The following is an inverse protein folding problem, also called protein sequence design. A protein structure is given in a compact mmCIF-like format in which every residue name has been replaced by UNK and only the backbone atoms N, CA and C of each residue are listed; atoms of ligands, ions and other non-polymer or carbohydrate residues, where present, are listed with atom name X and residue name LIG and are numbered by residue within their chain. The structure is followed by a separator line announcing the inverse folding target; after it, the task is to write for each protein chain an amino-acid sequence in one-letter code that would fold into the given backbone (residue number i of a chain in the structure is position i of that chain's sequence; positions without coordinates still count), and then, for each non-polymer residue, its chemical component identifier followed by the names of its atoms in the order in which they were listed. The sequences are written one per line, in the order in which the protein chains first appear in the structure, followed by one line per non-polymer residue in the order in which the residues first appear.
data_IF_378232774030
#
_entry.id   IF_378232774030
#
_cell.length_a   1.000
_cell.length_b   1.000
_cell.length_c   1.000
_cell.angle_alpha   90.00
_cell.angle_beta   90.00
_cell.angle_gamma   90.00
#
_symmetry.space_group_name_H-M   'P 1'
#
loop_
_entity.id
_entity.type
_entity.pdbx_description
1 polymer ?
#
# COMPACT_ATOMS: atom_id res chain seq x y z
N UNK A 1 -3.39 6.20 -0.17
CA UNK A 1 -4.34 5.27 1.01
C UNK A 1 -5.13 4.34 -0.26
N UNK A 2 -5.76 3.03 -0.31
CA UNK A 2 -7.15 2.33 -1.31
C UNK A 2 -8.05 3.16 -1.43
N UNK A 3 -8.14 3.69 -2.67
CA UNK A 3 -9.85 4.30 -2.54
C UNK A 3 -10.70 3.51 -2.11
N UNK A 4 -11.04 2.19 -2.36
CA UNK A 4 -12.50 1.12 -2.11
C UNK A 4 -12.27 1.34 -0.28
N UNK A 5 -10.84 1.34 1.00
CA UNK A 5 -10.55 1.13 1.72
C UNK A 5 -11.04 2.76 2.01
N UNK A 6 -10.90 3.96 2.00
CA UNK A 6 -11.38 5.27 1.83
C UNK A 6 -12.87 5.22 1.89
N UNK A 7 -13.19 4.62 1.30
CA UNK A 7 -14.85 4.81 0.83
C UNK A 7 -15.52 4.01 1.35
N UNK A 8 -15.66 2.70 1.72
CA UNK A 8 -16.03 2.07 2.08
C UNK A 8 -16.05 1.57 3.75
N UNK A 9 -14.68 2.26 3.87
CA UNK A 9 -13.66 1.74 5.93
C UNK A 9 -13.81 0.14 5.96
N UNK A 10 -13.64 -0.71 4.85
CA UNK A 10 -13.73 -1.77 5.02
C UNK A 10 -12.09 -2.15 4.55
N UNK A 11 -11.11 -2.57 5.40
CA UNK A 11 -10.25 -3.15 5.30
C UNK A 11 -9.68 -4.66 4.57
N UNK A 12 -9.59 -4.78 3.15
CA UNK A 12 -9.30 -6.57 2.73
C UNK A 12 -7.53 -6.54 2.19
N UNK A 13 -8.04 -8.07 1.82
CA UNK A 13 -6.45 -8.48 1.10
C UNK A 13 -6.23 -7.23 0.26
N UNK A 14 -7.62 -6.79 -0.52
CA UNK A 14 -7.65 -6.17 -2.29
C UNK A 14 -7.17 -4.95 -1.72
N UNK A 15 -7.02 -4.32 -0.62
CA UNK A 15 -6.14 -2.62 0.16
C UNK A 15 -4.97 -3.23 0.30
N UNK A 16 -4.17 -4.44 -0.01
CA UNK A 16 -2.70 -4.55 0.30
C UNK A 16 -2.08 -4.67 -1.13
N UNK A 17 -3.19 -5.61 -2.13
CA UNK A 17 -3.26 -5.71 -3.71
C UNK A 17 -2.64 -3.93 -4.19
N UNK A 18 -3.44 -2.87 -3.62
CA UNK A 18 -3.41 -1.75 -4.14
C UNK A 18 -2.41 -0.94 -3.75
N UNK A 19 -1.91 -1.01 -2.48
CA UNK A 19 -0.74 -0.57 -1.87
C UNK A 19 0.19 -1.18 -2.35
N UNK A 20 0.51 -2.34 -3.02
CA UNK A 20 1.87 -3.04 -3.65
C UNK A 20 1.51 -2.33 -5.14
N UNK A 21 0.10 -2.51 -5.80
CA UNK A 21 0.57 -1.27 -6.59
C UNK A 21 1.38 -0.19 -7.02
N UNK A 22 0.63 0.83 -6.00
CA UNK A 22 1.63 1.76 -5.62
C UNK A 22 3.09 2.03 -5.67
N UNK A 23 3.41 0.75 -4.89
CA UNK A 23 5.07 0.60 -4.74
C UNK A 23 5.24 -0.21 -6.27
N UNK A 24 4.99 -0.89 -7.26
CA UNK A 24 5.57 -1.17 -8.24
C UNK A 24 5.19 0.18 -8.96
N UNK A 25 4.82 1.43 -9.16
CA UNK A 25 4.97 2.38 -9.91
C UNK A 25 5.55 2.97 -9.22
N UNK A 26 5.90 3.47 -8.29
CA UNK A 26 7.13 4.07 -7.35
C UNK A 26 8.42 3.13 -7.98
N UNK A 27 8.74 2.01 -8.18
CA UNK A 27 9.83 1.17 -8.51
C UNK A 27 9.96 1.59 -10.30
N UNK A 28 9.36 1.63 -10.97
CA UNK A 28 8.87 1.81 -12.20
C UNK A 28 9.14 3.20 -12.91
N UNK A 29 9.12 4.31 -11.89
CA UNK A 29 8.85 5.57 -12.17
C UNK A 29 10.02 6.67 -11.48
N UNK A 30 10.57 5.97 -10.20
CA UNK A 30 11.42 7.00 -9.19
C UNK A 30 10.75 7.89 -8.84
N UNK A 31 9.40 7.79 -8.95
CA UNK A 31 8.81 9.19 -8.48
C UNK A 31 7.83 8.67 -7.20
N UNK A 32 8.19 9.58 -5.59
CA UNK A 32 7.00 9.45 -4.52
C UNK A 32 5.53 9.01 -5.12
N UNK A 33 5.18 8.49 -4.27
CA UNK A 33 3.42 8.53 -4.61
C UNK A 33 2.60 9.70 -4.64
N UNK A 34 3.05 10.58 -3.87
CA UNK A 34 2.50 11.53 -3.87
C UNK A 34 3.88 12.93 -4.41
N UNK A 35 3.63 13.57 -5.67
CA UNK A 35 4.72 14.05 -6.02
C UNK A 35 4.31 15.49 -6.84
N UNK A 36 5.42 16.67 -6.63
CA UNK A 36 5.08 17.57 -7.13
C UNK A 36 5.40 18.35 -8.74
N UNK A 37 4.37 18.23 -9.32
CA UNK A 37 4.42 18.27 -11.02
C UNK A 37 5.06 19.91 -11.06
N UNK A 38 4.40 20.72 -10.47
CA UNK A 38 5.02 22.17 -10.56
C UNK A 38 4.83 22.56 -9.24
N UNK A 39 5.52 24.31 -8.72
CA UNK A 39 5.23 24.75 -7.68
C UNK A 39 3.90 24.80 -7.14
N UNK A 40 4.01 24.00 -5.70
CA UNK A 40 2.85 24.12 -5.20
C UNK A 40 1.33 22.97 -5.62
N UNK A 41 1.66 22.23 -6.73
CA UNK A 41 0.49 21.69 -7.43
C UNK A 41 1.23 19.97 -7.27
N UNK A 42 0.14 19.20 -5.81
CA UNK A 42 0.78 17.91 -5.12
C UNK A 42 -0.18 16.87 -6.24
N UNK A 43 0.35 16.05 -6.94
CA UNK A 43 -0.37 15.05 -7.52
C UNK A 43 0.01 13.47 -6.86
N UNK A 44 -1.24 12.72 -7.14
CA UNK A 44 -0.82 11.30 -7.02
C UNK A 44 -0.81 11.01 -8.07
N UNK A 45 0.59 9.70 -7.73
CA UNK A 45 1.02 8.91 -8.88
C UNK A 45 0.32 7.96 -9.48
N UNK A 46 -0.57 7.39 -8.67
CA UNK A 46 -1.66 6.44 -9.34
C UNK A 46 -2.75 7.21 -10.06
N UNK A 47 -2.90 8.17 -9.69
CA UNK A 47 -4.09 8.82 -10.51
C UNK A 47 -3.36 9.24 -12.12
N UNK A 48 -2.69 9.78 -11.91
CA UNK A 48 -1.72 10.35 -13.05
C UNK A 48 -1.06 8.97 -13.92
N UNK A 49 -1.27 8.21 -13.29
CA UNK A 49 -0.56 6.53 -14.16
C UNK A 49 -1.43 6.51 -15.03
N UNK A 50 -3.19 5.95 -14.09
CA UNK A 50 -3.71 5.63 -14.38
C UNK A 50 -4.63 6.30 -15.58
N UNK A 51 -4.50 7.70 -15.74
CA UNK A 51 -5.11 8.55 -16.98
C UNK A 51 -4.15 8.43 -18.07
N UNK A 52 -2.44 8.52 -17.50
CA UNK A 52 -1.99 8.24 -18.93
C UNK A 52 -1.48 7.09 -19.52
N UNK A 53 -2.04 5.84 -18.84
CA UNK A 53 -2.21 4.63 -19.40
C UNK A 53 -3.82 4.76 -20.74
N UNK A 54 -4.52 5.86 -20.45
CA UNK A 54 -6.06 5.79 -21.04
C UNK A 54 -5.70 6.63 -22.39
N UNK A 55 -4.38 7.07 -22.91
CA UNK A 55 -3.89 8.01 -23.53
C UNK A 55 -2.69 7.73 -24.44
N UNK A 56 -2.92 6.22 -24.23
CA UNK A 56 -1.33 5.49 -24.86
C UNK A 56 -0.06 6.52 -24.51
N UNK A 57 0.05 6.92 -23.40
CA UNK A 57 1.17 7.78 -22.51
C UNK A 57 2.45 6.80 -21.71
N UNK A 58 2.15 5.64 -21.58
CA UNK A 58 2.77 4.40 -21.19
C UNK A 58 4.30 4.45 -20.35
N UNK A 59 5.05 5.64 -21.77
CA UNK A 59 6.62 5.31 -21.25
C UNK A 59 7.04 6.70 -20.87
N UNK A 60 6.33 7.77 -20.02
CA UNK A 60 6.80 9.16 -20.65
C UNK A 60 7.55 9.47 -19.62
N UNK A 61 7.31 8.37 -18.20
CA UNK A 61 7.29 8.87 -16.43
C UNK A 61 8.89 8.12 -15.99
N UNK A 62 9.16 6.44 -16.68
CA UNK A 62 9.61 6.00 -16.47
C UNK A 62 10.99 6.16 -16.32
N UNK A 63 11.64 5.47 -15.21
CA UNK A 63 12.90 5.69 -14.55
C UNK A 63 13.68 5.32 -15.57
N UNK A 64 14.89 6.12 -15.78
CA UNK A 64 16.24 5.95 -16.96
C UNK A 64 16.81 4.25 -16.74
N UNK A 65 17.09 3.94 -15.50
CA UNK A 65 17.51 2.41 -15.20
C UNK A 65 16.53 1.66 -15.66
N UNK A 66 15.36 1.66 -15.39
CA UNK A 66 14.22 0.69 -15.80
C UNK A 66 14.26 0.43 -17.24
N UNK A 67 14.13 1.49 -18.31
CA UNK A 67 14.55 1.48 -19.31
C UNK A 67 16.01 0.68 -19.94
N UNK A 68 17.03 1.08 -19.04
CA UNK A 68 17.77 0.35 -19.45
C UNK A 68 18.02 -1.01 -19.01
N UNK A 69 17.70 -2.04 -17.67
CA UNK A 69 17.70 -3.21 -17.53
C UNK A 69 16.29 -4.08 -17.69
N UNK A 70 15.48 -3.71 -18.23
CA UNK A 70 13.98 -4.66 -18.48
C UNK A 70 13.97 -4.26 -20.16
N UNK A 71 13.39 -5.16 -20.44
CA UNK A 71 13.14 -5.09 -22.37
C UNK A 71 11.68 -4.36 -22.56
N UNK A 72 11.35 -3.75 -23.47
CA UNK A 72 9.97 -2.86 -23.61
C UNK A 72 8.22 -3.84 -23.07
N UNK A 73 9.07 -5.26 -23.15
CA UNK A 73 7.84 -5.83 -23.59
C UNK A 73 7.36 -6.56 -21.54
N UNK A 74 8.48 -6.53 -20.86
CA UNK A 74 8.33 -6.31 -19.68
C UNK A 74 7.77 -5.29 -18.86
N UNK A 75 8.37 -4.60 -19.40
CA UNK A 75 8.04 -2.96 -18.94
C UNK A 75 6.52 -2.63 -19.19
N UNK A 76 5.76 -3.29 -20.53
CA UNK A 76 4.51 -3.34 -20.39
C UNK A 76 3.74 -4.06 -19.67
N UNK A 77 4.02 -5.10 -19.70
CA UNK A 77 3.45 -6.37 -18.49
C UNK A 77 3.78 -5.38 -17.32
N UNK A 78 4.43 -5.45 -17.16
CA UNK A 78 4.44 -4.69 -15.37
C UNK A 78 3.66 -3.88 -15.55
N UNK A 79 3.38 -2.87 -16.46
CA UNK A 79 2.33 -1.28 -16.44
C UNK A 79 1.47 -1.91 -16.31
N UNK A 80 1.10 -2.95 -17.03
CA UNK A 80 -0.23 -3.48 -17.43
C UNK A 80 -0.64 -4.36 -16.01
N UNK A 81 0.18 -4.85 -15.03
CA UNK A 81 0.06 -5.65 -13.77
C UNK A 81 -0.51 -4.49 -12.98
N UNK A 82 0.57 -3.34 -12.90
CA UNK A 82 0.14 -2.29 -12.01
C UNK A 82 -0.86 -1.79 -11.69
N UNK A 83 -1.79 -1.15 -13.43
CA UNK A 83 -2.80 -0.90 -13.56
C UNK A 83 -4.01 -1.91 -13.17
N UNK A 84 -4.39 -3.48 -13.27
CA UNK A 84 -4.81 -4.23 -12.33
C UNK A 84 -4.51 -3.78 -11.20
N UNK A 85 -3.41 -3.58 -10.72
CA UNK A 85 -3.83 -3.74 -8.70
C UNK A 85 -4.13 -2.49 -8.14
N UNK A 86 -3.98 -1.47 -9.43
CA UNK A 86 -4.58 0.11 -8.87
C UNK A 86 -5.97 0.45 -9.51
N UNK A 87 -6.98 -1.11 -9.98
CA UNK A 87 -8.26 -0.63 -10.09
C UNK A 87 -9.35 0.10 -9.02
N UNK A 88 -10.19 0.55 -9.33
CA UNK A 88 -10.71 1.23 -8.40
C UNK A 88 -11.43 0.14 -7.78
N UNK A 89 -12.31 -0.74 -8.53
CA UNK A 89 -12.90 -1.86 -7.64
C UNK A 89 -12.02 -3.23 -7.09
N UNK A 90 -11.88 -3.31 -5.83
CA UNK A 90 -10.99 -4.70 -5.06
C UNK A 90 -11.50 -5.86 -5.73
N UNK A 91 -12.79 -6.06 -5.94
CA UNK A 91 -12.65 -7.57 -6.73
C UNK A 91 -12.27 -7.43 -8.56
N UNK A 92 -12.08 -6.16 -8.76
CA UNK A 92 -11.47 -6.18 -10.47
C UNK A 92 -9.86 -6.07 -10.43
N UNK A 93 -9.56 -6.24 -8.52
CA UNK A 93 -7.68 -6.86 -8.99
C UNK A 93 -7.51 -7.89 -8.81
N UNK A 94 -6.16 -8.43 -9.40
CA UNK A 94 -5.28 -9.86 -9.26
C UNK A 94 -5.37 -10.14 -7.76
N UNK A 95 -5.44 -11.46 -7.28
CA UNK A 95 -5.05 -11.60 -5.77
C UNK A 95 -3.34 -11.30 -5.97
N UNK A 96 -3.01 -11.47 -5.01
CA UNK A 96 -1.01 -11.30 -4.25
C UNK A 96 -0.55 -12.42 -4.92
N UNK A 97 -1.17 -13.75 -4.92
CA UNK A 97 -0.75 -14.64 -5.55
C UNK A 97 -0.40 -15.00 -7.00
N UNK A 98 -1.66 -13.94 -7.46
CA UNK A 98 -1.79 -14.10 -8.96
C UNK A 98 -0.53 -12.95 -9.45
N UNK A 99 -0.46 -11.54 -8.82
CA UNK A 99 0.37 -10.66 -8.76
C UNK A 99 1.95 -11.42 -8.64
N UNK A 100 2.19 -12.30 -7.90
CA UNK A 100 3.44 -13.23 -7.88
C UNK A 100 3.79 -14.05 -8.98
N UNK A 101 3.07 -14.75 -9.37
CA UNK A 101 2.88 -15.56 -10.47
C UNK A 101 3.57 -15.09 -11.75
N UNK A 102 2.82 -13.68 -11.73
CA UNK A 102 2.93 -13.05 -13.17
C UNK A 102 4.54 -12.20 -13.38
N UNK A 103 4.82 -11.47 -11.58
CA UNK A 103 6.28 -11.09 -11.51
C UNK A 103 7.42 -12.00 -11.70
N UNK A 104 6.78 -12.84 -11.27
CA UNK A 104 7.73 -14.77 -11.65
C UNK A 104 7.61 -14.95 -12.89
N UNK A 105 6.89 -14.96 -13.42
CA UNK A 105 6.69 -15.05 -15.00
C UNK A 105 7.81 -14.27 -15.42
N UNK A 106 7.48 -13.19 -15.91
CA UNK A 106 8.11 -11.86 -16.49
C UNK A 106 9.56 -12.07 -15.88
N UNK A 107 10.06 -12.28 -14.72
CA UNK A 107 11.46 -12.63 -14.21
C UNK A 107 12.13 -13.55 -15.15
N UNK A 108 11.22 -14.67 -14.82
CA UNK A 108 11.68 -15.76 -15.99
C UNK A 108 11.52 -16.07 -17.43
N UNK A 109 10.92 -15.24 -17.51
CA UNK A 109 11.14 -15.01 -19.35
C UNK A 109 12.34 -14.80 -20.10
N UNK A 110 13.68 -14.57 -19.42
CA UNK A 110 14.92 -15.02 -19.94
C UNK A 110 15.28 -16.33 -19.96
N UNK A 111 14.33 -16.73 -19.28
CA UNK A 111 14.38 -18.29 -19.13
C UNK A 111 13.82 -19.21 -19.50
N UNK A 112 13.57 -19.62 -20.91
CA UNK A 112 12.22 -19.62 -21.35
C UNK A 112 11.40 -21.07 -20.70
N UNK A 113 10.70 -21.15 -20.16
CA UNK A 113 9.49 -22.10 -20.66
C UNK A 113 8.14 -21.76 -19.54
N UNK A 114 6.88 -21.27 -19.94
CA UNK A 114 5.75 -21.54 -19.81
C UNK A 114 5.16 -22.81 -19.05
N UNK A 115 5.07 -22.93 -17.96
CA UNK A 115 4.37 -24.09 -17.54
C UNK A 115 3.68 -23.46 -15.90
N UNK A 116 2.53 -22.57 -15.85
CA UNK A 116 1.19 -23.82 -15.71
C UNK A 116 -0.43 -23.37 -15.33
N UNK A 117 -1.31 -23.48 -15.94
CA UNK A 117 -2.48 -23.19 -14.89
C UNK A 117 -3.51 -25.07 -15.10
N UNK A 118 -4.21 -25.49 -14.53
CA UNK A 118 -4.85 -24.97 -13.12
C UNK A 118 -4.72 -25.96 -12.14
N UNK A 119 -5.56 -25.90 -11.07
CA UNK A 119 -6.24 -26.17 -10.28
C UNK A 119 -5.45 -27.55 -9.42
N UNK A 120 -5.44 -27.20 -8.05
CA UNK A 120 -5.82 -28.46 -7.22
C UNK A 120 -5.86 -27.30 -5.96
N UNK A 121 -7.37 -27.70 -5.49
CA UNK A 121 -7.47 -27.44 -3.90
C UNK A 121 -6.63 -28.32 -2.93
N UNK A 122 -5.43 -27.51 -2.24
CA UNK A 122 -5.23 -28.23 -1.16
C UNK A 122 -5.92 -27.66 0.48
N UNK A 123 -6.03 -28.15 0.41
CA UNK A 123 -7.16 -28.10 2.45
C UNK A 123 -5.53 -27.49 2.86
N UNK A 124 -5.71 -26.26 3.50
CA UNK A 124 -4.87 -25.44 4.17
C UNK A 124 -4.98 -26.22 5.67
N UNK A 125 -4.11 -27.36 6.09
CA UNK A 125 -4.30 -27.16 7.62
C UNK A 125 -4.01 -26.26 8.34
N UNK A 126 -4.18 -25.29 9.63
CA UNK A 126 -4.17 -24.52 10.09
C UNK A 126 -3.33 -24.78 11.02
N UNK A 127 -1.93 -24.38 11.00
CA UNK A 127 -0.52 -24.41 12.06
C UNK A 127 -1.50 -23.75 13.02
N UNK A 128 -1.24 -24.22 14.35
CA UNK A 128 -2.07 -24.26 15.62
C UNK A 128 -1.79 -22.41 16.26
N UNK A 129 -1.99 -21.83 16.75
CA UNK A 129 -1.70 -20.67 17.35
C UNK A 129 -1.15 -20.68 18.50
N UNK A 130 -0.26 -19.53 18.38
CA UNK A 130 0.53 -19.27 19.39
C UNK A 130 -0.28 -17.87 20.18
N UNK A 131 -0.34 -18.06 21.39
CA UNK A 131 -0.63 -17.42 22.11
C UNK A 131 -0.34 -16.10 22.25
N UNK A 132 -1.13 -14.94 22.76
CA UNK A 132 -1.20 -13.78 22.48
C UNK A 132 0.61 -13.43 23.55
N UNK A 133 1.24 -13.03 23.28
CA UNK A 133 2.38 -12.23 23.74
C UNK A 133 1.91 -10.95 24.59
N UNK A 134 1.00 -10.29 24.27
CA UNK A 134 0.53 -8.98 24.98
C UNK A 134 -0.22 -9.01 26.31
N UNK A 135 0.45 -9.54 27.05
CA UNK A 135 -0.48 -9.46 28.57
C UNK A 135 0.47 -8.32 29.07
N UNK A 136 -0.43 -6.93 28.55
CA UNK A 136 0.39 -5.59 29.48
C UNK A 136 0.04 -5.59 30.88
N UNK A 137 1.20 -5.69 31.71
CA UNK A 137 0.87 -5.46 32.81
C UNK A 137 0.32 -4.09 33.28
N UNK A 138 -0.57 -4.18 34.26
CA UNK A 138 -1.25 -2.43 34.61
C UNK A 138 -0.40 -1.83 35.39
N UNK A 139 1.01 -2.16 35.71
CA UNK A 139 1.55 -1.59 36.90
C UNK A 139 2.51 -0.93 36.15
N UNK A 140 3.07 -1.15 35.05
CA UNK A 140 4.28 -0.65 34.57
C UNK A 140 4.07 1.06 34.07
N UNK A 141 3.14 1.57 34.06
CA UNK A 141 2.74 3.11 33.64
C UNK A 141 3.79 3.97 34.74
N UNK A 142 3.16 3.82 35.88
CA UNK A 142 3.53 4.66 37.08
C UNK A 142 5.43 5.01 37.36
N UNK A 143 6.61 4.67 36.66
CA UNK A 143 7.67 4.86 37.03
C UNK A 143 8.40 5.48 36.09
N UNK A 144 8.35 6.61 34.83
CA UNK A 144 9.31 6.62 34.64
C UNK A 144 8.90 8.67 34.32
N UNK A 145 9.82 9.25 36.10
CA UNK A 145 10.47 10.35 35.99
C UNK A 145 11.13 10.74 35.20
N UNK A 146 10.49 12.07 34.36
CA UNK A 146 11.29 12.94 33.41
C UNK A 146 10.76 13.94 34.11
N UNK A 147 11.62 15.15 34.57
CA UNK A 147 11.71 16.01 35.36
C UNK A 147 11.10 17.39 33.62
N UNK A 148 10.93 18.65 34.38
CA UNK A 148 10.43 19.19 33.36
C UNK A 148 9.85 20.34 34.61
N UNK A 149 10.70 21.58 35.07
CA UNK A 149 10.03 22.57 35.91
C UNK A 149 9.02 23.21 35.59
N UNK A 150 8.25 23.95 36.74
CA UNK A 150 7.80 24.75 36.93
C UNK A 150 6.32 25.70 36.16
N UNK A 151 5.15 25.52 36.70
CA UNK A 151 4.36 26.46 36.87
C UNK A 151 3.47 26.09 37.87
N UNK A 152 3.83 27.16 38.65
CA UNK A 152 2.94 27.51 40.35
C UNK A 152 1.52 27.33 40.49
N UNK A 153 1.03 26.11 41.07
CA UNK A 153 -0.26 26.75 42.10
C UNK A 153 -0.63 27.59 42.51
N UNK A 154 -1.64 28.66 41.64
CA UNK A 154 -2.32 29.70 42.40
C UNK A 154 -3.80 29.08 43.24
N UNK A 155 -4.25 28.97 44.06
CA UNK A 155 -5.37 28.94 44.64
C UNK A 155 -6.33 29.80 44.77
N UNK A 156 -7.98 29.22 43.84
CA UNK A 156 -8.89 29.92 44.41
C UNK A 156 -10.04 28.95 43.66
N UNK A 157 -11.38 28.19 44.33
CA UNK A 157 -12.25 28.25 44.25
C UNK A 157 -13.18 27.65 43.44
N UNK A 158 -14.44 27.22 43.74
CA UNK A 158 -14.78 25.54 43.46
C UNK A 158 -15.80 25.43 42.35
N UNK A 159 -16.32 24.34 42.18
CA UNK A 159 -17.23 23.84 41.45
C UNK A 159 -18.31 23.79 41.29
N UNK A 160 -19.26 24.64 39.90
CA UNK A 160 -21.02 24.15 39.46
C UNK A 160 -20.49 24.42 38.46
N UNK A 161 -21.03 23.93 37.45
CA UNK A 161 -21.81 23.60 36.18
C UNK A 161 -22.50 22.56 35.86
N UNK A 162 -23.95 22.66 36.29
CA UNK A 162 -24.56 21.52 35.88
C UNK A 162 -25.87 22.10 34.54
N UNK A 163 -26.16 21.22 33.80
CA UNK A 163 -27.14 21.62 32.85
C UNK A 163 -27.13 22.27 31.28
N UNK A 164 -27.83 21.82 30.45
CA UNK A 164 -28.51 20.88 29.76
C UNK A 164 -28.45 20.36 28.57
N UNK A 165 -29.24 19.13 28.26
CA UNK A 165 -29.93 18.80 26.89
C UNK A 165 -29.09 17.97 26.29
#
# INVERSE_FOLDING_TARGET
MDPEYFNTSQLTEKSDVYSFGVVLLELLTGKQPIFEERPGELRNLAAYFLSSMREDRQFQFLEARVVKEATKEQIVAVADLTKRCLNWMGDKRPTMKQVTAELESLRGAENGAWACQPNHETKLVSPTEPKDLYTADPLLYSTFSVDSGQYSLGAGIPASMNIPR
#
